data_IF_241832021137
#
_entry.id   IF_241832021137
#
_cell.length_a   1.000
_cell.length_b   1.000
_cell.length_c   1.000
_cell.angle_alpha   90.00
_cell.angle_beta   90.00
_cell.angle_gamma   90.00
#
_symmetry.space_group_name_H-M   'P 1'
#
loop_
_entity.id
_entity.type
_entity.pdbx_description
1 polymer ?
#
# COMPACT_ATOMS: atom_id res chain seq x y z
N UNK A 1 69.74 -18.19 3.43
CA UNK A 1 68.18 -18.31 3.66
C UNK A 1 67.17 -17.57 3.42
N UNK A 2 65.65 -18.11 3.38
CA UNK A 2 65.13 -17.67 2.29
C UNK A 2 64.18 -16.06 1.81
N UNK A 3 63.35 -15.91 1.05
CA UNK A 3 62.41 -16.13 0.20
C UNK A 3 61.85 -15.41 -0.63
N UNK A 4 61.73 -15.80 -2.11
CA UNK A 4 60.91 -15.11 -3.24
C UNK A 4 59.46 -15.63 -2.87
N UNK A 5 58.34 -15.15 -3.31
CA UNK A 5 57.54 -15.43 -4.03
C UNK A 5 56.78 -13.94 -4.24
N UNK A 6 56.35 -13.22 -5.83
CA UNK A 6 55.31 -13.15 -6.57
C UNK A 6 54.01 -13.77 -6.74
N UNK A 7 53.18 -13.70 -7.14
CA UNK A 7 52.65 -12.41 -7.48
C UNK A 7 51.12 -11.97 -6.95
N UNK A 8 50.72 -10.82 -6.85
CA UNK A 8 49.21 -10.54 -6.47
C UNK A 8 48.24 -10.13 -7.66
N UNK A 9 47.92 -11.15 -8.21
CA UNK A 9 46.82 -10.76 -9.33
C UNK A 9 45.39 -10.50 -8.73
N UNK A 10 44.83 -9.48 -9.17
CA UNK A 10 43.91 -8.59 -8.04
C UNK A 10 43.33 -8.27 -9.27
N UNK A 11 42.01 -9.44 -9.69
CA UNK A 11 41.58 -9.56 -10.55
C UNK A 11 40.14 -8.17 -10.01
N UNK A 12 40.08 -7.26 -10.24
CA UNK A 12 38.98 -6.38 -10.16
C UNK A 12 37.96 -6.67 -11.16
N UNK A 13 36.52 -7.58 -10.80
CA UNK A 13 35.79 -7.58 -10.81
C UNK A 13 35.09 -7.07 -11.50
N UNK A 14 34.84 -6.56 -13.14
CA UNK A 14 34.11 -5.39 -13.56
C UNK A 14 32.78 -5.98 -13.27
N UNK A 15 32.33 -4.39 -12.69
CA UNK A 15 30.84 -4.33 -11.76
C UNK A 15 29.99 -4.12 -13.18
N UNK A 16 29.29 -5.56 -13.79
CA UNK A 16 28.01 -5.13 -14.53
C UNK A 16 27.52 -4.13 -14.42
N UNK A 17 27.02 -3.02 -14.58
CA UNK A 17 25.76 -1.60 -14.45
C UNK A 17 24.56 -2.99 -14.24
N UNK A 18 24.02 -2.87 -13.23
CA UNK A 18 23.18 -3.53 -12.72
C UNK A 18 21.86 -2.57 -13.27
N UNK A 19 21.31 -3.23 -14.00
CA UNK A 19 20.08 -2.67 -15.08
C UNK A 19 19.30 -1.89 -13.80
N UNK A 20 18.79 -0.45 -14.13
CA UNK A 20 18.10 0.03 -12.96
C UNK A 20 16.99 -0.66 -13.59
N UNK A 21 15.88 -1.61 -12.63
CA UNK A 21 14.60 -1.47 -12.65
C UNK A 21 14.19 -0.64 -13.09
N UNK A 22 12.96 -0.24 -13.31
CA UNK A 22 11.54 0.94 -13.27
C UNK A 22 11.73 1.36 -11.91
N UNK A 23 11.73 2.47 -11.01
CA UNK A 23 11.72 2.83 -10.07
C UNK A 23 10.08 2.71 -9.95
N UNK A 24 9.39 1.25 -9.50
CA UNK A 24 8.21 1.65 -9.49
C UNK A 24 8.02 2.50 -8.20
N UNK A 25 7.05 3.67 -9.06
CA UNK A 25 6.65 4.74 -8.36
C UNK A 25 5.64 4.01 -6.98
N UNK A 26 6.23 4.57 -5.98
CA UNK A 26 5.83 4.43 -4.76
C UNK A 26 4.28 4.89 -4.68
N UNK A 27 3.31 3.58 -5.07
CA UNK A 27 1.85 4.05 -3.98
C UNK A 27 1.56 4.72 -3.33
N UNK A 28 1.08 6.52 -3.24
CA UNK A 28 0.78 7.04 -2.07
C UNK A 28 -0.93 7.08 -2.23
N UNK A 29 -1.10 7.05 -0.88
CA UNK A 29 -2.39 6.83 -0.98
C UNK A 29 -2.79 8.45 0.06
N UNK A 30 -3.50 8.88 -1.34
CA UNK A 30 -4.11 10.41 -1.05
C UNK A 30 -5.99 10.00 -0.40
N UNK A 31 -6.42 11.10 -0.48
CA UNK A 31 -8.16 11.09 0.45
C UNK A 31 -8.87 10.01 -0.73
N UNK A 32 -8.57 10.72 -2.34
CA UNK A 32 -9.54 10.64 -3.20
C UNK A 32 -9.42 8.73 -3.62
N UNK A 33 -8.18 8.32 -3.06
CA UNK A 33 -7.54 6.80 -3.46
C UNK A 33 -7.95 6.02 -1.93
N UNK A 34 -7.83 6.46 -0.80
CA UNK A 34 -8.49 6.42 0.38
C UNK A 34 -10.22 6.33 0.28
N UNK A 35 -10.94 7.26 -0.32
CA UNK A 35 -12.48 6.98 -0.29
C UNK A 35 -12.62 6.04 -1.48
N UNK A 36 -11.86 5.78 -2.45
CA UNK A 36 -12.24 4.53 -3.57
C UNK A 36 -11.75 3.06 -3.08
N UNK A 37 -10.77 3.01 -2.06
CA UNK A 37 -10.79 1.66 -1.03
C UNK A 37 -11.30 1.72 -0.67
N UNK A 38 -12.03 2.45 0.38
CA UNK A 38 -13.20 2.45 1.07
C UNK A 38 -14.67 1.72 0.35
N UNK A 39 -14.82 2.80 -0.56
CA UNK A 39 -15.92 2.36 -1.02
C UNK A 39 -15.78 0.72 -2.09
N UNK A 40 -14.80 0.63 -2.76
CA UNK A 40 -14.59 -0.99 -2.95
C UNK A 40 -14.65 -1.79 -2.00
N UNK A 41 -13.95 -1.51 -1.36
CA UNK A 41 -13.87 -2.68 0.01
C UNK A 41 -15.60 -2.61 0.47
N UNK A 42 -16.18 -1.84 0.35
CA UNK A 42 -17.77 -2.06 1.42
C UNK A 42 -18.61 -2.43 0.30
N UNK A 43 -18.29 -2.45 -1.11
CA UNK A 43 -19.12 -3.20 -2.42
C UNK A 43 -18.83 -5.02 -2.10
N UNK A 44 -17.68 -5.05 -2.18
CA UNK A 44 -16.91 -6.41 -1.79
C UNK A 44 -17.32 -6.83 -0.75
N UNK A 45 -17.43 -6.64 0.32
CA UNK A 45 -17.13 -6.98 1.71
C UNK A 45 -15.73 -8.02 1.68
N UNK A 46 -15.06 -7.34 2.01
CA UNK A 46 -14.23 -8.88 2.28
C UNK A 46 -13.88 -9.23 3.58
N UNK A 47 -14.87 -8.33 4.63
CA UNK A 47 -14.48 -9.06 6.20
C UNK A 47 -15.18 -10.32 6.56
N UNK A 48 -16.37 -10.50 5.57
CA UNK A 48 -17.49 -11.23 5.56
C UNK A 48 -16.94 -13.03 4.89
N UNK A 49 -16.68 -12.46 4.00
CA UNK A 49 -15.76 -13.37 2.95
C UNK A 49 -14.35 -14.25 2.79
N UNK A 50 -13.93 -13.52 3.38
CA UNK A 50 -12.68 -13.71 3.91
C UNK A 50 -11.32 -13.15 2.93
N UNK A 51 -9.67 -13.83 3.03
CA UNK A 51 -8.64 -13.14 2.30
C UNK A 51 -8.77 -13.34 0.55
N UNK A 52 -9.67 -14.08 0.27
CA UNK A 52 -9.91 -14.00 -1.18
C UNK A 52 -10.38 -12.58 -1.48
N UNK A 53 -11.05 -12.25 -1.08
CA UNK A 53 -11.90 -10.92 -1.53
C UNK A 53 -11.34 -9.62 -1.29
N UNK A 54 -10.10 -9.73 -0.32
CA UNK A 54 -8.74 -8.48 -0.28
C UNK A 54 -8.04 -8.45 -1.51
N UNK A 55 -7.88 -10.03 -2.14
CA UNK A 55 -7.05 -10.04 -3.44
C UNK A 55 -8.19 -9.21 -4.52
N UNK A 56 -9.14 -9.61 -4.60
CA UNK A 56 -10.07 -8.92 -5.43
C UNK A 56 -10.62 -7.29 -5.22
N UNK A 57 -10.52 -6.59 -4.34
CA UNK A 57 -10.05 -5.18 -4.02
C UNK A 57 -8.73 -4.67 -4.16
N UNK A 58 -7.90 -5.42 -4.46
CA UNK A 58 -6.51 -4.97 -4.63
C UNK A 58 -6.34 -5.01 -6.07
N UNK A 59 -7.18 -6.25 -6.72
CA UNK A 59 -7.10 -6.10 -8.10
C UNK A 59 -8.14 -5.39 -8.70
N UNK A 60 -9.01 -4.58 -8.26
CA UNK A 60 -10.12 -3.72 -8.77
C UNK A 60 -8.90 -2.11 -8.91
N UNK A 61 -7.90 -2.13 -7.55
CA UNK A 61 -7.50 -0.72 -7.47
C UNK A 61 -6.25 -0.44 -8.04
N UNK A 62 -5.85 -1.91 -8.52
CA UNK A 62 -4.92 -1.97 -9.33
C UNK A 62 -5.42 -1.58 -11.10
N UNK A 63 -6.51 -1.94 -11.24
CA UNK A 63 -6.77 -1.46 -12.80
C UNK A 63 -7.33 -0.53 -12.53
N UNK A 64 -7.97 0.24 -11.26
CA UNK A 64 -8.10 1.43 -11.49
C UNK A 64 -7.47 2.57 -11.49
N UNK A 65 -6.45 2.29 -10.51
CA UNK A 65 -4.72 3.43 -10.39
C UNK A 65 -3.60 3.23 -11.20
N UNK A 66 -3.86 1.82 -11.74
CA UNK A 66 -2.46 1.00 -12.74
C UNK A 66 -1.24 1.18 -11.82
N UNK A 67 -1.71 0.90 -10.55
CA UNK A 67 -0.22 0.41 -9.56
C UNK A 67 -0.47 -0.65 -9.05
N UNK A 68 0.55 -1.62 -8.25
CA UNK A 68 0.52 -2.71 -8.01
C UNK A 68 0.52 -2.41 -6.55
N UNK A 69 -0.30 -3.08 -5.91
CA UNK A 69 -1.22 -2.99 -4.19
C UNK A 69 -1.26 -4.16 -4.44
N UNK A 70 -1.10 -4.61 -2.79
CA UNK A 70 -1.02 -5.92 -2.43
C UNK A 70 -2.48 -5.83 -1.73
N UNK A 71 -2.87 -7.33 -1.53
CA UNK A 71 -4.02 -7.36 -0.48
C UNK A 71 -3.71 -7.00 0.75
N UNK A 72 -2.34 -7.35 1.19
CA UNK A 72 -2.07 -6.68 2.69
C UNK A 72 -2.05 -5.32 2.81
N UNK A 73 -1.38 -4.79 1.66
CA UNK A 73 -1.43 -3.17 1.56
C UNK A 73 -2.71 -2.75 1.65
N UNK A 74 -3.56 -3.06 1.02
CA UNK A 74 -4.99 -2.84 1.06
C UNK A 74 -5.63 -2.93 2.36
N UNK A 75 -5.62 -4.11 3.15
CA UNK A 75 -5.81 -4.58 4.80
C UNK A 75 -5.32 -3.65 5.36
N UNK A 76 -4.17 -3.12 5.36
CA UNK A 76 -3.11 -2.46 6.42
C UNK A 76 -3.20 -0.85 6.17
N UNK A 77 -3.66 -0.66 5.04
CA UNK A 77 -4.51 0.90 5.06
C UNK A 77 -6.08 0.93 5.70
N UNK A 78 -6.94 0.17 5.30
CA UNK A 78 -8.27 0.61 5.97
C UNK A 78 -8.09 0.18 7.52
N UNK A 79 -7.42 -0.64 7.81
CA UNK A 79 -7.07 -0.80 9.59
C UNK A 79 -6.29 0.65 9.99
N UNK A 80 -5.58 1.03 9.67
CA UNK A 80 -4.84 2.40 9.98
C UNK A 80 -6.06 3.22 9.82
N UNK A 81 -7.03 3.32 8.74
CA UNK A 81 -7.74 4.52 8.31
C UNK A 81 -8.86 4.22 9.50
N UNK A 82 -9.75 3.03 9.83
CA UNK A 82 -10.48 3.20 11.03
C UNK A 82 -9.57 3.20 12.46
N UNK A 83 -8.50 2.94 13.31
CA UNK A 83 -7.48 3.01 13.97
C UNK A 83 -7.34 5.01 14.42
N UNK A 84 -7.32 5.44 13.04
CA UNK A 84 -7.43 6.90 12.23
C UNK A 84 -8.56 7.35 13.15
N UNK A 85 -9.27 6.91 12.46
CA UNK A 85 -10.75 7.23 12.80
C UNK A 85 -11.50 7.26 14.29
N UNK A 86 -10.49 6.33 14.91
CA UNK A 86 -11.11 6.10 16.12
C UNK A 86 -10.62 6.86 17.25
N UNK A 87 -9.49 7.28 16.95
CA UNK A 87 -8.21 8.27 17.35
C UNK A 87 -8.98 9.67 17.57
N UNK A 88 -9.39 10.08 16.44
CA UNK A 88 -9.74 11.55 15.86
C UNK A 88 -8.76 11.92 15.51
N UNK A 89 -7.92 11.18 14.75
CA UNK A 89 -6.54 12.14 14.04
C UNK A 89 -7.04 11.70 12.38
N UNK A 90 -8.04 11.77 12.07
CA UNK A 90 -8.50 11.17 10.41
C UNK A 90 -8.30 12.91 10.03
N UNK A 91 -7.91 14.17 10.78
CA UNK A 91 -7.82 15.51 10.11
C UNK A 91 -6.54 15.01 9.43
N UNK A 92 -6.52 15.42 8.05
CA UNK A 92 -5.25 15.45 6.91
C UNK A 92 -5.51 16.69 6.40
N UNK A 93 -4.15 17.13 6.62
CA UNK A 93 -4.00 19.08 6.23
C UNK A 93 -3.99 18.79 4.91
N UNK A 94 -4.79 18.07 3.91
CA UNK A 94 -4.92 18.39 2.48
C UNK A 94 -6.34 17.51 2.14
N UNK A 95 -7.23 18.18 0.86
CA UNK A 95 -8.41 17.59 0.95
C UNK A 95 -9.63 18.76 1.56
N UNK A 96 -10.55 18.73 0.40
CA UNK A 96 -11.72 19.63 1.08
C UNK A 96 -12.42 18.71 2.00
N UNK A 97 -12.94 19.90 3.48
CA UNK A 97 -13.75 19.31 4.46
C UNK A 97 -15.20 18.47 3.67
N UNK A 98 -15.79 18.05 2.78
CA UNK A 98 -16.33 17.13 2.30
C UNK A 98 -15.81 15.68 1.85
N UNK A 99 -14.65 16.22 1.29
CA UNK A 99 -13.72 14.71 0.95
C UNK A 99 -13.24 13.83 2.68
N UNK A 100 -13.23 14.79 3.46
CA UNK A 100 -12.68 14.65 4.62
C UNK A 100 -13.97 13.62 5.56
N UNK A 101 -14.91 14.27 5.08
CA UNK A 101 -16.32 13.67 5.74
C UNK A 101 -16.84 12.40 4.94
N UNK A 102 -16.80 12.77 3.65
CA UNK A 102 -17.14 11.22 3.12
C UNK A 102 -16.29 10.07 3.25
N UNK A 103 -14.86 10.67 3.66
CA UNK A 103 -13.95 9.96 4.06
C UNK A 103 -14.17 8.73 5.61
N UNK A 104 -15.00 10.07 6.07
CA UNK A 104 -15.21 9.00 7.64
C UNK A 104 -16.00 8.62 7.66
N UNK A 105 -17.53 9.05 7.03
CA UNK A 105 -18.75 8.16 7.19
C UNK A 105 -18.57 6.78 5.94
N UNK A 106 -17.48 6.59 5.13
CA UNK A 106 -17.44 5.32 4.71
C UNK A 106 -16.84 4.10 5.43
N UNK A 107 -15.39 5.16 6.45
CA UNK A 107 -14.93 4.36 7.05
C UNK A 107 -15.78 4.19 8.64
N UNK A 108 -17.09 4.40 9.17
CA UNK A 108 -18.32 4.28 9.91
C UNK A 108 -18.83 3.19 9.50
N UNK A 109 -19.17 3.27 8.24
CA UNK A 109 -19.79 1.96 7.49
C UNK A 109 -18.79 0.92 7.65
N UNK A 110 -17.74 0.82 7.32
CA UNK A 110 -16.70 -0.50 7.22
C UNK A 110 -16.84 -0.57 8.59
N UNK A 111 -16.63 0.04 9.57
CA UNK A 111 -16.74 -0.48 11.31
C UNK A 111 -18.12 -1.22 11.37
N UNK A 112 -18.95 -0.56 10.91
CA UNK A 112 -20.81 -1.01 11.53
C UNK A 112 -20.22 -2.41 11.21
N UNK A 113 -19.64 -2.70 9.79
CA UNK A 113 -19.86 -4.17 8.53
C UNK A 113 -18.93 -4.87 9.26
N UNK A 114 -18.01 -4.24 10.32
CA UNK A 114 -17.24 -5.29 10.61
C UNK A 114 -17.10 -6.23 12.24
N UNK A 115 -18.48 -4.64 12.98
CA UNK A 115 -18.66 -5.40 14.30
C UNK A 115 -19.66 -6.27 14.47
N UNK A 116 -20.92 -6.19 12.95
CA UNK A 116 -21.83 -6.64 12.76
C UNK A 116 -21.45 -8.46 12.79
#
# INVERSE_FOLDING_TARGET
MPARKSPGSSHKVCKTPKEKKPKKERFGFNIEKDIRLLRTAIALNPWQLGDDKWTQVAKELNEMFKYDVTPRTTKDRVDRLVIQLKQQELKSKTGTEEQQTERGELIQQIIAIVEE
#
